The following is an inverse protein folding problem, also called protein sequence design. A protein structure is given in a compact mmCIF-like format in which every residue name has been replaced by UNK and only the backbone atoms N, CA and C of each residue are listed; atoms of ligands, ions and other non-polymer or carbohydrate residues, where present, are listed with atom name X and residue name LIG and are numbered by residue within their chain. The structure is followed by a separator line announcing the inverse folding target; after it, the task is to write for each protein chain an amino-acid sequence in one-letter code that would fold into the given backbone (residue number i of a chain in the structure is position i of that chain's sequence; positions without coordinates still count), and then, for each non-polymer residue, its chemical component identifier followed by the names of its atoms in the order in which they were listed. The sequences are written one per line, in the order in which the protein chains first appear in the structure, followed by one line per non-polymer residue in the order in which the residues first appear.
data_IF_348025478853
#
_entry.id   IF_348025478853
#
_cell.length_a   1.000
_cell.length_b   1.000
_cell.length_c   1.000
_cell.angle_alpha   90.00
_cell.angle_beta   90.00
_cell.angle_gamma   90.00
#
_symmetry.space_group_name_H-M   'P 1'
#
loop_
_entity.id
_entity.type
_entity.pdbx_description
1 polymer ?
#
# COMPACT_ATOMS: atom_id res chain seq x y z
N UNK A 1 -7.59 22.71 18.20
CA UNK A 1 -6.20 21.58 17.81
C UNK A 1 -7.82 20.35 17.75
N UNK A 2 -7.50 20.31 16.24
CA UNK A 2 -8.30 18.60 15.45
C UNK A 2 -7.25 17.55 15.64
N UNK A 3 -7.84 16.57 16.64
CA UNK A 3 -7.52 15.33 16.62
C UNK A 3 -8.02 14.36 15.81
N UNK A 4 -7.27 13.60 15.02
CA UNK A 4 -7.98 12.64 13.87
C UNK A 4 -7.38 11.24 14.25
N UNK A 5 -8.70 10.44 14.60
CA UNK A 5 -8.01 8.55 14.52
C UNK A 5 -8.27 7.88 13.26
N UNK A 6 -6.98 8.22 12.89
CA UNK A 6 -6.83 6.94 11.64
C UNK A 6 -6.93 5.49 11.90
N UNK A 7 -7.72 4.71 10.77
CA UNK A 7 -7.99 3.23 11.17
C UNK A 7 -7.66 2.56 10.18
N UNK A 8 -7.05 0.99 10.14
CA UNK A 8 -6.91 0.35 9.12
C UNK A 8 -7.28 -1.08 9.75
N UNK A 9 -8.48 -1.78 9.00
CA UNK A 9 -8.49 -2.38 9.67
C UNK A 9 -8.98 -4.17 8.93
N UNK A 10 -8.18 -4.73 8.61
CA UNK A 10 -7.57 -6.10 8.13
C UNK A 10 -8.62 -7.18 8.51
N UNK A 11 -8.01 -8.50 8.00
CA UNK A 11 -9.25 -9.46 8.80
C UNK A 11 -8.91 -10.08 10.28
N UNK A 12 -7.83 -9.43 10.20
CA UNK A 12 -7.38 -10.13 12.05
C UNK A 12 -6.49 -9.50 12.71
N UNK A 13 -6.40 -8.23 12.14
CA UNK A 13 -5.95 -6.80 12.67
C UNK A 13 -6.26 -5.39 12.70
N UNK A 14 -5.55 -4.55 13.25
CA UNK A 14 -6.51 -3.16 13.33
C UNK A 14 -5.52 -2.16 13.69
N UNK A 15 -4.39 -1.05 12.77
CA UNK A 15 -3.68 -0.65 13.21
C UNK A 15 -4.11 0.62 13.00
N UNK A 16 -3.79 1.56 13.98
CA UNK A 16 -4.37 3.07 14.28
C UNK A 16 -3.83 4.00 14.61
N UNK A 17 -3.41 5.29 14.24
CA UNK A 17 -2.62 6.18 14.88
C UNK A 17 -3.50 7.25 14.84
N UNK A 18 -3.28 8.03 16.01
CA UNK A 18 -3.61 9.47 16.57
C UNK A 18 -3.83 10.41 15.95
N UNK A 19 -3.88 11.56 15.45
CA UNK A 19 -2.93 12.57 14.61
C UNK A 19 -3.17 13.89 15.22
N UNK A 20 -2.57 15.07 15.98
CA UNK A 20 -2.83 16.47 16.01
C UNK A 20 -2.47 17.50 14.90
N UNK A 21 -3.28 17.36 14.15
CA UNK A 21 -3.57 18.29 12.76
C UNK A 21 -3.53 19.48 12.74
N UNK A 22 -2.50 20.24 14.30
CA UNK A 22 -2.01 21.64 14.24
C UNK A 22 -0.54 21.61 13.53
N UNK A 23 -0.29 20.63 13.48
CA UNK A 23 0.93 20.63 13.57
C UNK A 23 1.63 19.11 12.54
N UNK A 24 0.66 18.16 12.49
CA UNK A 24 0.57 17.05 11.77
C UNK A 24 1.61 15.88 12.36
N UNK A 25 1.64 15.97 13.91
CA UNK A 25 2.25 15.15 14.48
C UNK A 25 1.28 13.78 14.89
N UNK A 26 2.22 12.63 15.11
CA UNK A 26 1.54 11.74 15.70
C UNK A 26 1.85 10.99 17.13
N UNK A 27 0.20 11.54 17.72
CA UNK A 27 0.23 11.63 19.48
C UNK A 27 0.82 10.30 19.86
N UNK A 28 0.13 9.22 19.18
CA UNK A 28 0.29 7.96 19.35
C UNK A 28 -0.34 6.82 18.10
N UNK A 29 0.44 5.84 17.98
CA UNK A 29 0.07 4.88 17.09
C UNK A 29 0.36 3.33 17.78
N UNK A 30 -0.48 2.36 16.95
CA UNK A 30 -0.21 1.05 17.16
C UNK A 30 -0.97 -0.25 16.68
N UNK A 31 -1.00 -0.91 17.37
CA UNK A 31 -1.89 -1.93 16.52
C UNK A 31 -2.50 -3.20 17.61
N UNK A 32 -3.62 -3.89 16.56
CA UNK A 32 -4.23 -5.33 17.28
C UNK A 32 -3.41 -6.23 16.06
N UNK A 33 -3.37 -6.85 16.80
CA UNK A 33 -3.13 -8.48 15.98
C UNK A 33 -3.51 -9.74 16.61
N UNK A 34 -4.49 -10.77 16.04
CA UNK A 34 -4.63 -11.73 15.86
C UNK A 34 -6.08 -11.85 16.75
N UNK A 35 -6.95 -10.71 16.19
CA UNK A 35 -8.06 -10.79 16.51
C UNK A 35 -9.11 -12.14 16.42
N UNK A 36 -9.50 -12.28 16.85
CA UNK A 36 -10.74 -13.64 17.04
C UNK A 36 -9.77 -15.03 17.81
N UNK A 37 -8.34 -14.74 17.81
CA UNK A 37 -7.73 -15.87 18.98
C UNK A 37 -7.23 -15.70 20.42
N UNK A 38 -7.27 -16.28 21.12
CA UNK A 38 -7.09 -16.34 22.65
C UNK A 38 -6.07 -15.48 23.06
N UNK A 39 -4.48 -15.21 21.87
CA UNK A 39 -3.48 -14.81 22.20
C UNK A 39 -3.37 -13.43 21.17
N UNK A 40 -4.68 -12.65 21.76
CA UNK A 40 -4.65 -11.47 20.88
C UNK A 40 -3.95 -9.80 22.17
N UNK A 41 -3.35 -9.73 21.00
CA UNK A 41 -2.75 -8.37 21.42
C UNK A 41 -2.69 -7.09 21.21
N UNK A 42 -2.47 -6.42 21.64
CA UNK A 42 -2.24 -4.85 21.22
C UNK A 42 -1.07 -3.91 21.68
N UNK A 43 -0.49 -3.64 20.88
CA UNK A 43 1.20 -2.42 20.71
C UNK A 43 0.80 -0.90 20.82
N UNK A 44 1.18 0.14 21.40
CA UNK A 44 0.91 0.99 21.46
C UNK A 44 2.16 1.71 21.63
N UNK A 45 2.86 2.67 20.70
CA UNK A 45 3.83 3.38 20.63
C UNK A 45 3.47 5.02 20.90
N UNK A 46 4.32 4.98 21.74
CA UNK A 46 4.16 6.28 22.83
C UNK A 46 5.35 7.38 23.15
N UNK A 47 5.80 8.26 22.88
CA UNK A 47 7.21 8.56 22.92
C UNK A 47 8.18 8.03 22.98
N UNK A 48 8.41 7.36 21.59
CA UNK A 48 9.33 6.87 20.76
C UNK A 48 8.99 5.09 21.25
N UNK A 49 8.51 4.64 22.63
CA UNK A 49 8.55 3.72 22.90
C UNK A 49 7.18 2.28 22.50
N UNK A 50 7.49 1.32 22.68
CA UNK A 50 6.48 0.71 22.38
C UNK A 50 6.62 -0.51 23.08
N UNK A 51 4.95 -0.47 23.41
CA UNK A 51 4.61 -1.38 24.85
C UNK A 51 3.71 -2.32 23.98
N UNK A 52 3.74 -3.95 24.94
CA UNK A 52 2.58 -4.63 24.17
C UNK A 52 1.69 -5.22 25.08
N UNK A 53 0.53 -5.17 25.07
CA UNK A 53 -0.65 -5.52 26.34
C UNK A 53 -1.58 -6.87 25.72
N UNK A 54 -1.42 -7.95 26.37
CA UNK A 54 -1.97 -9.17 26.28
C UNK A 54 -3.65 -9.28 26.38
N UNK A 55 -4.66 -9.65 25.40
CA UNK A 55 -6.16 -9.72 25.78
C UNK A 55 -6.48 -10.07 24.73
N UNK A 56 -7.61 -11.44 24.97
CA UNK A 56 -8.28 -11.87 24.36
C UNK A 56 -9.78 -11.43 23.57
N UNK A 57 -9.50 -10.99 22.28
CA UNK A 57 -10.12 -9.57 21.12
C UNK A 57 -11.18 -10.72 20.45
N UNK A 58 -12.24 -11.24 20.65
CA UNK A 58 -13.30 -11.79 20.05
C UNK A 58 -13.34 -11.28 18.63
N UNK A 59 -13.66 -10.06 18.14
CA UNK A 59 -14.15 -9.62 16.81
C UNK A 59 -13.62 -8.13 16.87
N UNK A 60 -14.31 -7.03 15.89
CA UNK A 60 -13.58 -5.87 15.42
C UNK A 60 -13.89 -5.18 16.59
N UNK A 61 -14.96 -5.06 16.48
CA UNK A 61 -15.82 -3.88 17.62
C UNK A 61 -15.12 -3.96 19.14
N UNK A 62 -14.88 -4.98 19.46
CA UNK A 62 -14.22 -5.35 20.82
C UNK A 62 -12.53 -4.49 20.72
N UNK A 63 -11.86 -5.13 19.47
CA UNK A 63 -10.94 -4.48 18.96
C UNK A 63 -10.86 -3.10 18.89
N UNK A 64 -11.81 -2.16 18.48
CA UNK A 64 -12.03 -0.35 18.32
C UNK A 64 -12.46 -0.51 19.79
N UNK A 65 -12.68 -0.95 20.23
CA UNK A 65 -13.58 -0.38 21.40
C UNK A 65 -12.12 -0.87 22.76
N UNK A 66 -11.04 -1.69 22.33
CA UNK A 66 -10.07 -1.61 23.39
C UNK A 66 -8.88 -0.74 23.01
N UNK A 67 -9.06 0.01 21.94
CA UNK A 67 -8.23 1.13 21.32
C UNK A 67 -8.72 2.63 22.02
N UNK A 68 -9.96 2.63 21.89
CA UNK A 68 -10.62 3.64 22.77
C UNK A 68 -10.00 3.71 24.36
N UNK A 69 -10.48 2.42 24.80
CA UNK A 69 -10.22 2.44 26.38
C UNK A 69 -8.29 2.57 26.69
N UNK A 70 -7.79 2.40 25.25
CA UNK A 70 -6.14 2.57 25.74
C UNK A 70 -5.73 3.95 25.52
N UNK A 71 -6.70 4.94 24.55
CA UNK A 71 -6.38 6.18 24.12
C UNK A 71 -6.99 7.37 25.31
N UNK A 72 -7.79 6.83 26.31
CA UNK A 72 -8.38 7.37 27.44
C UNK A 72 -8.38 6.91 28.51
N UNK A 73 -8.04 5.36 29.35
CA UNK A 73 -7.94 5.36 30.55
C UNK A 73 -6.42 4.38 30.59
N UNK A 74 -5.57 4.93 31.91
CA UNK A 74 -4.39 4.03 32.35
C UNK A 74 -3.16 4.52 31.65
N UNK A 75 -2.23 3.66 31.96
CA UNK A 75 -0.51 4.35 31.75
C UNK A 75 -0.32 5.26 30.46
N UNK A 76 -1.23 4.30 29.08
CA UNK A 76 -1.22 5.11 28.05
C UNK A 76 -2.32 5.99 27.19
N UNK A 77 -2.87 6.75 28.10
CA UNK A 77 -3.53 7.97 28.19
C UNK A 77 -3.62 8.91 27.42
N UNK A 78 -3.86 9.56 26.46
CA UNK A 78 -3.49 10.48 25.48
C UNK A 78 -4.70 11.63 25.38
N UNK A 79 -5.82 11.00 25.64
CA UNK A 79 -7.24 11.67 25.52
C UNK A 79 -7.71 11.67 27.08
N UNK A 80 -8.51 13.17 27.65
CA UNK A 80 -9.03 13.04 28.96
C UNK A 80 -10.51 12.02 28.81
N UNK A 81 -11.04 12.35 27.41
CA UNK A 81 -12.69 11.73 26.64
C UNK A 81 -12.41 11.52 25.33
N UNK A 82 -13.23 10.38 24.54
CA UNK A 82 -13.35 10.42 23.37
C UNK A 82 -14.26 11.85 22.77
N UNK A 83 -14.69 12.83 23.24
CA UNK A 83 -15.24 13.92 23.06
C UNK A 83 -13.99 14.77 22.29
N UNK A 84 -13.06 14.50 22.79
CA UNK A 84 -11.40 15.12 22.41
C UNK A 84 -11.45 15.18 20.93
N UNK A 85 -11.91 13.54 20.18
CA UNK A 85 -11.79 13.23 18.71
C UNK A 85 -12.89 13.97 18.07
N UNK A 86 -12.42 14.49 16.79
CA UNK A 86 -12.99 15.52 15.83
C UNK A 86 -12.81 14.41 14.79
N UNK A 87 -12.72 13.52 14.15
CA UNK A 87 -13.19 12.82 13.66
C UNK A 87 -12.28 11.31 13.19
N UNK A 88 -12.72 10.65 12.33
CA UNK A 88 -12.42 9.22 11.94
C UNK A 88 -11.81 8.90 10.79
N UNK A 89 -10.99 8.71 10.36
CA UNK A 89 -10.37 8.34 9.13
C UNK A 89 -9.80 6.74 9.04
N UNK A 90 -10.56 6.14 7.99
CA UNK A 90 -10.13 4.71 7.59
C UNK A 90 -9.70 4.68 6.23
N UNK A 91 -8.74 3.50 6.09
CA UNK A 91 -8.79 3.44 5.00
C UNK A 91 -9.57 2.00 4.54
N UNK A 92 -9.99 1.82 3.63
CA UNK A 92 -10.65 1.23 2.38
C UNK A 92 -10.14 0.69 1.39
N UNK A 93 -9.99 -0.41 0.78
CA UNK A 93 -9.57 -1.25 0.19
C UNK A 93 -9.87 -0.58 -1.47
N UNK A 94 -11.12 -1.53 -1.74
CA UNK A 94 -11.28 -1.23 -3.27
C UNK A 94 -12.79 -0.89 -3.32
N UNK A 95 -12.57 0.26 -3.36
CA UNK A 95 -13.84 1.30 -4.20
C UNK A 95 -15.06 1.43 -4.90
N UNK A 96 -14.20 0.17 -6.47
CA UNK A 96 -14.75 0.05 -7.74
C UNK A 96 -14.44 1.17 -8.22
N UNK A 97 -15.47 1.16 -9.45
CA UNK A 97 -15.84 2.58 -10.27
C UNK A 97 -16.19 3.60 -9.54
N UNK A 98 -17.16 3.54 -8.10
CA UNK A 98 -18.07 4.28 -7.50
C UNK A 98 -17.30 5.61 -7.09
N UNK A 99 -16.09 5.11 -6.17
CA UNK A 99 -15.36 5.97 -5.14
C UNK A 99 -13.53 6.39 -6.16
N UNK A 100 -13.52 7.62 -6.45
CA UNK A 100 -12.47 7.78 -7.26
C UNK A 100 -11.90 8.76 -6.24
N UNK A 101 -12.17 9.60 -4.83
CA UNK A 101 -11.85 9.95 -4.23
C UNK A 101 -12.25 9.64 -2.74
N UNK A 102 -11.55 10.19 -1.50
CA UNK A 102 -12.28 10.01 -0.43
C UNK A 102 -13.66 10.53 0.23
N UNK A 103 -14.61 10.03 1.03
CA UNK A 103 -15.78 10.69 1.29
C UNK A 103 -16.22 10.32 2.38
N UNK A 104 -16.95 11.10 2.90
CA UNK A 104 -17.94 10.90 4.07
C UNK A 104 -18.61 10.05 4.22
N UNK A 105 -18.78 9.32 5.00
CA UNK A 105 -19.35 7.29 5.33
C UNK A 105 -20.53 8.05 5.95
N UNK A 106 -21.10 8.25 4.86
CA UNK A 106 -23.04 8.22 5.25
C UNK A 106 -23.72 6.75 4.77
N UNK A 107 -24.65 6.52 5.45
CA UNK A 107 -25.19 5.09 5.35
C UNK A 107 -25.52 4.90 3.60
N UNK A 108 -25.72 6.09 3.17
CA UNK A 108 -25.68 5.59 1.79
C UNK A 108 -24.24 5.25 0.34
N UNK A 109 -23.30 5.31 1.47
CA UNK A 109 -22.08 5.70 1.00
C UNK A 109 -21.74 4.23 1.35
N UNK A 110 -22.00 3.98 2.72
CA UNK A 110 -22.05 2.14 3.07
C UNK A 110 -22.65 1.36 2.23
N UNK A 111 -23.80 1.13 1.81
CA UNK A 111 -24.24 0.62 1.62
C UNK A 111 -23.68 0.32 -0.30
N UNK A 112 -23.67 1.64 -1.01
CA UNK A 112 -22.43 1.64 -2.28
C UNK A 112 -21.04 0.86 -2.07
N UNK A 113 -20.35 0.97 -0.65
CA UNK A 113 -18.98 0.16 -0.84
C UNK A 113 -19.59 -1.38 -0.29
N UNK A 114 -20.38 -1.72 0.07
CA UNK A 114 -20.70 -2.68 0.60
C UNK A 114 -21.12 -3.40 -0.62
N UNK A 115 -21.83 -3.14 -2.01
CA UNK A 115 -21.50 -3.51 -3.37
C UNK A 115 -20.96 -3.84 -4.10
N UNK A 116 -18.90 -3.62 -3.27
CA UNK A 116 -17.67 -3.63 -4.21
C UNK A 116 -17.18 -4.81 -2.86
N UNK A 117 -18.33 -5.50 -2.33
CA UNK A 117 -17.17 -6.54 -1.80
C UNK A 117 -17.16 -7.99 -2.85
N UNK A 118 -17.86 -8.02 -3.62
CA UNK A 118 -16.64 -9.50 -4.42
C UNK A 118 -15.60 -8.72 -5.12
N UNK A 119 -15.37 -7.47 -5.01
CA UNK A 119 -14.29 -7.31 -5.76
C UNK A 119 -13.11 -7.29 -4.81
N UNK A 120 -13.40 -7.50 -3.40
CA UNK A 120 -12.22 -7.61 -2.55
C UNK A 120 -13.01 -8.34 -1.22
N UNK A 121 -13.17 -9.53 -1.08
CA UNK A 121 -13.92 -10.50 -0.59
C UNK A 121 -13.02 -10.42 1.35
N UNK A 122 -11.66 -10.35 1.14
CA UNK A 122 -11.36 -10.22 2.28
C UNK A 122 -11.06 -9.17 2.59
N UNK A 123 -11.05 -8.18 2.15
CA UNK A 123 -10.70 -6.95 3.06
C UNK A 123 -11.87 -6.15 3.46
N UNK A 124 -12.96 -5.75 2.30
CA UNK A 124 -13.81 -4.98 2.11
C UNK A 124 -14.73 -5.19 3.55
N UNK A 125 -14.80 -6.35 3.93
CA UNK A 125 -15.93 -6.69 4.63
C UNK A 125 -15.35 -6.43 6.12
N UNK A 126 -14.20 -6.78 6.02
CA UNK A 126 -13.24 -5.74 7.12
C UNK A 126 -13.34 -4.37 7.94
N UNK A 127 -13.11 -4.23 6.48
CA UNK A 127 -13.03 -2.27 6.23
C UNK A 127 -14.71 -2.20 6.86
N UNK A 128 -15.71 -2.47 6.71
CA UNK A 128 -17.09 -2.20 6.64
C UNK A 128 -17.19 -2.36 8.80
N UNK A 129 -16.84 -3.77 8.92
CA UNK A 129 -16.88 -3.96 10.59
C UNK A 129 -16.31 -2.45 11.42
N UNK A 130 -15.21 -2.35 10.62
CA UNK A 130 -13.92 -0.75 11.31
C UNK A 130 -15.03 0.12 11.84
N UNK A 131 -15.98 0.47 10.49
CA UNK A 131 -16.48 1.37 10.40
C UNK A 131 -17.59 1.42 11.54
N UNK A 132 -18.45 0.23 11.21
CA UNK A 132 -19.38 -0.20 12.42
C UNK A 132 -19.18 -0.26 13.74
N UNK A 133 -18.27 -0.70 14.15
CA UNK A 133 -17.37 -0.67 14.80
C UNK A 133 -17.62 1.13 16.15
N UNK A 134 -16.63 1.93 15.01
CA UNK A 134 -16.78 3.31 15.17
C UNK A 134 -18.20 3.65 15.36
N UNK A 135 -18.91 3.69 15.00
CA UNK A 135 -20.78 3.80 14.81
C UNK A 135 -21.50 3.76 15.71
N UNK A 136 -21.20 2.34 16.27
CA UNK A 136 -22.04 1.78 17.58
C UNK A 136 -21.41 2.30 19.04
N UNK A 137 -19.91 2.99 18.78
CA UNK A 137 -19.17 3.09 19.84
C UNK A 137 -19.40 5.22 20.27
N UNK A 138 -19.38 5.56 18.71
CA UNK A 138 -19.40 6.90 18.57
C UNK A 138 -20.30 7.70 17.56
N UNK A 139 -21.55 7.25 17.64
CA UNK A 139 -22.64 7.19 16.75
C UNK A 139 -22.78 9.08 15.66
N UNK A 140 -22.24 9.79 16.57
CA UNK A 140 -22.30 11.26 15.74
C UNK A 140 -20.58 11.97 15.05
N UNK A 141 -20.00 10.86 15.39
CA UNK A 141 -18.59 10.84 15.11
C UNK A 141 -18.09 10.84 13.76
N UNK A 142 -17.72 12.31 12.72
CA UNK A 142 -17.59 12.56 11.37
C UNK A 142 -16.37 10.50 11.35
N UNK A 143 -16.83 10.49 9.78
CA UNK A 143 -15.96 9.55 9.34
C UNK A 143 -16.07 9.23 7.85
N UNK A 144 -14.44 9.24 7.89
CA UNK A 144 -13.98 9.35 6.33
C UNK A 144 -13.26 7.89 5.91
N UNK A 145 -13.80 7.84 4.52
CA UNK A 145 -13.51 6.18 3.78
C UNK A 145 -12.38 6.57 2.88
N UNK A 146 -11.11 6.38 3.03
CA UNK A 146 -9.57 6.70 1.94
C UNK A 146 -10.04 5.44 0.97
N UNK A 147 -9.92 5.12 -0.86
CA UNK A 147 -9.73 4.23 -0.81
C UNK A 147 -8.15 4.11 -1.93
N UNK A 148 -7.64 2.60 -1.53
CA UNK A 148 -6.40 2.62 -2.34
C UNK A 148 -6.82 2.60 -4.00
N UNK A 149 -7.80 1.97 -4.23
CA UNK A 149 -8.54 2.11 -5.32
C UNK A 149 -8.37 3.49 -6.41
N UNK A 150 -8.81 4.44 -5.07
CA UNK A 150 -9.15 5.75 -6.01
C UNK A 150 -7.79 7.01 -6.49
N UNK A 151 -7.04 6.36 -5.95
CA UNK A 151 -5.94 7.44 -6.64
C UNK A 151 -5.66 6.50 -8.26
N UNK A 152 -5.91 5.72 -8.87
CA UNK A 152 -5.72 5.36 -10.38
C UNK A 152 -7.49 5.27 -11.17
N UNK A 153 -8.21 6.04 -10.48
CA UNK A 153 -9.35 5.96 -11.55
C UNK A 153 -9.08 6.86 -12.54
N UNK A 154 -7.89 8.08 -12.72
CA UNK A 154 -7.97 8.88 -13.54
C UNK A 154 -6.91 7.84 -15.16
N UNK A 155 -6.88 7.06 -14.05
CA UNK A 155 -6.35 5.92 -15.90
C UNK A 155 -7.68 6.08 -17.01
N UNK A 156 -6.91 6.31 -18.21
CA UNK A 156 -7.58 5.92 -19.48
C UNK A 156 -8.23 4.69 -20.14
N UNK A 157 -9.35 4.60 -20.68
CA UNK A 157 -9.78 3.11 -20.39
C UNK A 157 -8.80 2.32 -21.33
N UNK A 158 -7.96 2.72 -22.38
CA UNK A 158 -6.97 1.56 -22.99
C UNK A 158 -6.21 1.11 -21.74
N UNK A 159 -5.54 1.70 -20.96
CA UNK A 159 -4.83 1.26 -19.70
C UNK A 159 -5.31 0.61 -18.81
N UNK A 160 -6.62 0.30 -18.32
CA UNK A 160 -7.36 0.00 -17.44
C UNK A 160 -8.21 -1.75 -18.16
N UNK A 161 -8.24 -1.40 -19.06
CA UNK A 161 -9.05 -2.57 -19.71
C UNK A 161 -8.16 -3.81 -20.17
N UNK A 162 -8.90 -5.05 -19.50
CA UNK A 162 -8.10 -6.14 -19.82
C UNK A 162 -8.89 -6.76 -21.72
N UNK A 163 -7.85 -7.12 -22.23
CA UNK A 163 -8.38 -7.93 -23.74
C UNK A 163 -9.21 -8.84 -23.65
N UNK A 164 -10.64 -8.54 -22.54
CA UNK A 164 -11.38 -9.78 -23.00
C UNK A 164 -12.61 -9.70 -23.48
N UNK A 165 -13.67 -10.17 -23.74
CA UNK A 165 -14.94 -10.02 -24.04
C UNK A 165 -15.79 -8.58 -23.57
N UNK A 166 -15.95 -7.95 -24.04
CA UNK A 166 -16.49 -6.64 -23.54
C UNK A 166 -17.50 -6.65 -21.87
N UNK A 167 -18.37 -7.41 -22.37
CA UNK A 167 -19.43 -7.74 -21.75
C UNK A 167 -19.06 -8.14 -20.21
N UNK A 168 -17.28 -8.77 -20.24
CA UNK A 168 -17.34 -9.11 -18.93
C UNK A 168 -16.79 -8.03 -17.77
N UNK A 169 -16.21 -6.64 -18.80
CA UNK A 169 -16.31 -5.59 -17.90
C UNK A 169 -17.80 -4.71 -17.53
N UNK A 170 -19.02 -5.29 -18.24
CA UNK A 170 -20.03 -4.45 -18.23
C UNK A 170 -20.64 -4.79 -17.12
N UNK A 171 -20.36 -6.45 -16.99
CA UNK A 171 -21.43 -7.30 -16.22
C UNK A 171 -20.51 -7.31 -14.10
N UNK A 172 -19.42 -7.39 -14.73
CA UNK A 172 -18.54 -7.90 -13.34
C UNK A 172 -17.63 -6.91 -13.38
N UNK A 173 -16.97 -6.12 -13.87
CA UNK A 173 -16.35 -4.69 -13.56
C UNK A 173 -14.75 -5.54 -13.68
N UNK A 174 -14.68 -6.00 -14.69
CA UNK A 174 -13.42 -6.96 -15.00
C UNK A 174 -12.43 -5.92 -15.40
N UNK A 175 -11.69 -4.92 -14.60
CA UNK A 175 -10.58 -4.41 -14.97
C UNK A 175 -9.40 -4.06 -14.45
N UNK A 176 -8.32 -3.63 -14.95
CA UNK A 176 -7.43 -2.87 -14.17
C UNK A 176 -7.93 -2.27 -12.88
N UNK A 177 -8.14 -1.79 -11.53
CA UNK A 177 -7.86 -0.82 -10.68
C UNK A 177 -6.77 -0.30 -9.76
N UNK A 178 -5.75 -1.38 -9.67
CA UNK A 178 -4.74 -0.93 -8.98
C UNK A 178 -5.04 -0.71 -7.48
N UNK A 179 -3.74 -0.74 -6.44
CA UNK A 179 -3.64 -0.53 -5.30
C UNK A 179 -2.60 -0.22 -4.52
N UNK A 180 -2.60 0.60 -3.24
CA UNK A 180 -1.57 1.48 -2.74
C UNK A 180 -1.89 3.03 -3.08
N UNK A 181 -2.83 3.00 -3.70
CA UNK A 181 -2.93 4.51 -4.51
C UNK A 181 -2.87 5.41 -3.55
N UNK A 182 -3.34 5.04 -2.01
CA UNK A 182 -2.84 6.43 -1.07
C UNK A 182 -1.39 6.50 -1.05
N UNK A 183 -0.59 5.67 -0.87
CA UNK A 183 0.89 5.68 -0.65
C UNK A 183 1.40 6.20 -2.24
N UNK A 184 1.09 5.72 -3.27
CA UNK A 184 1.32 6.49 -4.73
C UNK A 184 0.75 7.78 -4.86
N UNK A 185 0.20 8.44 -4.50
CA UNK A 185 -0.46 9.86 -4.42
C UNK A 185 0.39 10.89 -2.95
N UNK A 186 0.22 9.94 -2.18
CA UNK A 186 1.60 11.06 -1.01
C UNK A 186 2.58 11.02 -1.61
N UNK A 187 3.28 9.89 -2.23
CA UNK A 187 4.73 10.12 -2.76
C UNK A 187 4.96 10.81 -3.84
N UNK A 188 3.94 10.90 -4.67
CA UNK A 188 3.92 11.27 -5.95
C UNK A 188 4.21 12.97 -5.77
N UNK A 189 3.16 13.50 -4.92
CA UNK A 189 3.22 15.03 -4.21
C UNK A 189 4.17 15.17 -3.45
N UNK A 190 4.70 14.41 -2.36
CA UNK A 190 5.62 14.74 -1.60
C UNK A 190 7.07 14.90 -2.03
N UNK A 191 7.16 14.29 -3.21
CA UNK A 191 8.52 14.15 -4.16
C UNK A 191 8.47 15.80 -4.89
N UNK A 192 7.36 16.58 -5.51
CA UNK A 192 7.42 17.40 -5.70
C UNK A 192 7.40 18.94 -4.88
N UNK A 193 7.10 18.25 -3.83
CA UNK A 193 7.29 19.77 -2.86
C UNK A 193 9.04 19.35 -2.20
N UNK A 194 9.60 17.98 -2.13
CA UNK A 194 11.15 18.04 -1.82
C UNK A 194 11.65 18.36 -2.55
N UNK A 195 11.60 18.22 -4.12
CA UNK A 195 12.36 18.39 -5.34
C UNK A 195 12.17 20.73 -5.61
N UNK A 196 10.71 20.94 -4.71
CA UNK A 196 10.59 22.49 -5.25
C UNK A 196 10.34 22.62 -6.76
N UNK A 197 9.20 20.94 -7.17
CA UNK A 197 8.60 21.81 -8.66
C UNK A 197 7.28 21.09 -8.43
N UNK A 198 6.71 21.50 -9.87
CA UNK A 198 4.80 21.79 -9.62
C UNK A 198 4.72 20.15 -10.23
N UNK A 199 3.82 19.54 -10.14
CA UNK A 199 3.77 18.21 -10.58
C UNK A 199 3.22 18.11 -12.67
N UNK A 200 2.77 19.46 -12.81
CA UNK A 200 2.21 19.71 -13.88
C UNK A 200 3.47 19.56 -14.83
N UNK A 201 3.02 19.26 -15.69
CA UNK A 201 4.37 18.64 -16.86
C UNK A 201 5.26 17.83 -16.42
N UNK A 202 4.92 17.37 -15.39
CA UNK A 202 5.89 16.05 -15.24
C UNK A 202 5.31 14.69 -15.07
N UNK A 203 6.36 13.66 -15.62
CA UNK A 203 6.61 12.69 -15.39
C UNK A 203 6.79 11.46 -14.58
N UNK A 204 6.25 11.17 -13.35
CA UNK A 204 6.61 10.46 -12.00
C UNK A 204 6.45 8.46 -12.33
N UNK A 205 7.67 8.18 -12.24
CA UNK A 205 7.13 6.78 -11.61
C UNK A 205 7.95 6.49 -9.75
N UNK A 206 6.63 5.99 -9.48
CA UNK A 206 6.35 5.72 -8.15
C UNK A 206 6.46 4.28 -7.87
N UNK A 207 7.94 4.23 -7.22
CA UNK A 207 7.91 2.57 -6.76
C UNK A 207 7.50 2.40 -5.41
N UNK A 208 6.60 1.58 -4.51
CA UNK A 208 6.17 0.95 -3.67
C UNK A 208 6.50 0.09 -3.33
N UNK A 209 7.48 -0.79 -3.00
CA UNK A 209 8.19 -1.70 -2.88
C UNK A 209 8.53 -2.40 -1.56
N UNK A 210 7.66 -2.90 -0.80
CA UNK A 210 7.58 -3.74 0.25
C UNK A 210 7.45 -5.72 0.25
N UNK A 211 6.26 -5.60 1.09
CA UNK A 211 5.86 -7.48 0.91
C UNK A 211 4.93 -7.32 0.06
N UNK A 212 3.86 -6.63 -0.37
CA UNK A 212 3.28 -5.73 -1.33
C UNK A 212 4.04 -5.33 -2.20
N UNK A 213 3.89 -4.75 -2.78
CA UNK A 213 4.87 -3.90 -3.97
C UNK A 213 3.96 -3.54 -5.32
N UNK A 214 3.79 -2.36 -5.74
CA UNK A 214 3.09 -1.96 -6.93
C UNK A 214 4.16 -1.04 -7.23
N UNK A 215 4.03 -0.25 -9.07
CA UNK A 215 4.55 0.51 -9.30
C UNK A 215 3.30 1.54 -10.18
N UNK A 216 3.37 2.49 -9.70
CA UNK A 216 2.54 3.28 -10.70
C UNK A 216 3.04 4.74 -11.86
N UNK A 217 2.67 4.93 -12.81
CA UNK A 217 3.15 5.42 -14.02
C UNK A 217 2.03 7.11 -13.81
N UNK A 218 2.83 8.06 -13.09
CA UNK A 218 1.91 9.67 -12.41
C UNK A 218 2.22 10.25 -13.99
N UNK A 219 1.65 10.79 -14.41
CA UNK A 219 1.40 11.85 -15.27
C UNK A 219 0.79 13.48 -15.21
N UNK A 220 1.15 14.66 -15.23
CA UNK A 220 0.56 15.65 -14.27
C UNK A 220 -0.55 15.56 -13.21
N UNK A 221 -0.28 14.62 -12.15
CA UNK A 221 -0.25 14.51 -11.05
C UNK A 221 -1.10 13.86 -11.18
N UNK A 222 -1.83 13.13 -11.89
CA UNK A 222 -2.28 12.03 -12.01
C UNK A 222 -2.19 10.43 -12.35
N UNK A 223 -2.42 9.64 -12.13
CA UNK A 223 -2.27 8.43 -12.14
C UNK A 223 -2.81 7.98 -13.79
N UNK A 224 -2.02 7.22 -14.36
CA UNK A 224 -2.16 6.78 -16.13
C UNK A 224 -1.98 5.00 -16.03
N UNK A 225 -1.49 4.98 -15.36
CA UNK A 225 -0.93 3.36 -15.50
C UNK A 225 -0.79 2.93 -14.12
N UNK A 226 -0.56 1.24 -13.67
CA UNK A 226 -1.02 0.82 -12.32
C UNK A 226 -0.03 -0.56 -12.53
N UNK A 227 0.58 -1.23 -11.88
CA UNK A 227 0.88 -2.15 -11.97
C UNK A 227 -0.09 -3.89 -11.42
N UNK A 228 -0.76 -3.44 -10.22
CA UNK A 228 -1.62 -4.44 -10.08
C UNK A 228 -2.86 -4.40 -10.66
N UNK A 229 -3.84 -4.99 -10.41
CA UNK A 229 -4.37 -5.04 -11.67
C UNK A 229 -6.11 -5.10 -10.84
N UNK A 230 -6.83 -6.14 -11.59
CA UNK A 230 -8.25 -6.42 -10.82
C UNK A 230 -8.20 -6.65 -8.66
N UNK A 231 -6.91 -7.68 -8.88
CA UNK A 231 -6.36 -7.41 -7.34
C UNK A 231 -5.08 -7.61 -7.76
N UNK A 232 -4.87 -7.20 -6.11
CA UNK A 232 -3.58 -7.18 -5.61
C UNK A 232 -1.75 -8.05 -6.19
N UNK A 233 -3.02 -9.06 -7.37
CA UNK A 233 -2.02 -9.90 -7.49
C UNK A 233 -0.84 -9.63 -8.86
N UNK A 234 -1.36 -9.37 -9.54
CA UNK A 234 -0.75 -9.16 -11.07
C UNK A 234 0.36 -7.79 -10.70
N UNK A 235 1.14 -7.91 -11.09
CA UNK A 235 2.17 -6.76 -11.53
C UNK A 235 4.12 -7.03 -11.22
N UNK A 236 4.30 -6.75 -10.11
CA UNK A 236 5.57 -7.20 -9.25
C UNK A 236 5.55 -8.33 -8.70
N UNK A 237 6.71 -9.43 -8.78
CA UNK A 237 6.95 -10.13 -8.05
C UNK A 237 7.11 -9.64 -6.44
N UNK A 238 6.87 -10.18 -5.91
CA UNK A 238 6.41 -9.56 -4.01
C UNK A 238 7.01 -10.45 -3.20
N UNK A 239 6.47 -10.58 -1.77
CA UNK A 239 7.07 -11.79 -0.74
C UNK A 239 6.50 -12.72 -0.86
N UNK A 240 5.09 -12.96 -1.05
CA UNK A 240 4.40 -14.31 -1.07
C UNK A 240 3.87 -14.53 -2.56
N UNK A 241 3.74 -12.98 -3.51
CA UNK A 241 2.76 -12.80 -4.29
C UNK A 241 3.75 -13.51 -5.85
N UNK A 242 3.22 -14.20 -6.92
CA UNK A 242 3.72 -14.28 -8.19
C UNK A 242 4.04 -12.94 -8.83
N UNK A 243 3.00 -12.14 -8.82
CA UNK A 243 2.49 -10.92 -9.72
C UNK A 243 2.61 -11.59 -11.31
N UNK A 244 2.87 -10.66 -12.06
CA UNK A 244 2.56 -11.55 -13.67
C UNK A 244 3.63 -12.78 -13.63
N UNK A 245 1.78 -13.22 -14.23
CA UNK A 245 2.51 -14.68 -14.86
C UNK A 245 1.42 -14.94 -16.38
N UNK A 246 1.82 -15.63 -16.96
CA UNK A 246 1.16 -16.68 -18.06
C UNK A 246 -0.32 -17.34 -17.76
N UNK A 247 -1.37 -16.65 -18.17
CA UNK A 247 -2.53 -17.12 -17.96
C UNK A 247 -2.19 -18.92 -18.18
N UNK A 248 -1.97 -19.37 -19.27
CA UNK A 248 -2.00 -20.77 -19.87
C UNK A 248 -1.44 -21.76 -19.18
N UNK A 249 0.04 -20.88 -18.42
CA UNK A 249 0.85 -21.42 -17.02
C UNK A 249 -0.56 -21.78 -15.85
N UNK A 250 -1.23 -20.66 -15.76
CA UNK A 250 -1.98 -20.75 -14.13
C UNK A 250 -3.09 -22.15 -14.45
N UNK A 251 -3.65 -22.46 -15.72
CA UNK A 251 -4.43 -23.72 -16.44
C UNK A 251 -3.86 -25.03 -15.86
N UNK A 252 -2.58 -24.81 -16.65
CA UNK A 252 -1.76 -25.86 -16.49
C UNK A 252 -1.31 -26.41 -15.51
N UNK A 253 -1.22 -25.13 -14.51
CA UNK A 253 -0.76 -26.00 -13.02
C UNK A 253 -2.08 -26.18 -12.29
N UNK A 254 -3.42 -26.14 -12.49
CA UNK A 254 -4.17 -26.34 -11.57
C UNK A 254 -4.60 -27.68 -12.01
N UNK A 255 -4.37 -28.10 -13.57
CA UNK A 255 -4.67 -29.27 -14.14
C UNK A 255 -3.66 -30.33 -13.77
N UNK A 256 -2.33 -29.88 -13.61
CA UNK A 256 -0.88 -30.62 -13.19
C UNK A 256 -1.29 -31.03 -11.73
N UNK A 257 -1.54 -30.20 -10.83
CA UNK A 257 -1.68 -30.06 -9.38
C UNK A 257 -3.08 -30.76 -8.67
N UNK A 258 -3.95 -30.76 -9.54
CA UNK A 258 -4.90 -31.30 -9.22
C UNK A 258 -6.15 -29.54 -8.35
N UNK A 259 -5.77 -28.33 -8.48
CA UNK A 259 -6.38 -27.58 -7.86
C UNK A 259 -7.88 -26.60 -8.24
N UNK A 260 -8.20 -26.48 -7.48
CA UNK A 260 -9.50 -25.56 -7.41
C UNK A 260 -9.24 -24.39 -7.33
N UNK A 261 -9.95 -23.43 -8.12
CA UNK A 261 -9.82 -21.60 -7.45
C UNK A 261 -9.12 -21.43 -6.70
N UNK A 262 -9.52 -22.20 -5.18
CA UNK A 262 -9.19 -21.92 -3.94
C UNK A 262 -7.13 -22.19 -3.67
N UNK A 263 -7.14 -23.68 -4.28
CA UNK A 263 -5.61 -23.51 -4.34
C UNK A 263 -4.71 -23.52 -5.37
N UNK A 264 -5.51 -22.60 -6.95
CA UNK A 264 -4.40 -21.93 -7.39
C UNK A 264 -4.52 -20.29 -6.66
N UNK A 265 -5.53 -19.50 -6.14
CA UNK A 265 -5.11 -18.38 -5.75
C UNK A 265 -4.21 -18.92 -4.28
N UNK A 266 -4.65 -19.98 -3.92
CA UNK A 266 -3.31 -19.74 -2.64
C UNK A 266 -2.05 -19.92 -3.21
N UNK A 267 -1.51 -20.83 -3.68
CA UNK A 267 -0.32 -21.24 -4.61
C UNK A 267 0.33 -19.75 -4.95
N UNK A 268 -0.59 -18.81 -5.73
CA UNK A 268 -0.40 -17.11 -6.57
C UNK A 268 0.11 -16.19 -5.99
N UNK A 269 -0.83 -16.30 -4.40
CA UNK A 269 -0.64 -15.30 -3.41
C UNK A 269 0.16 -15.01 -2.09
N UNK A 270 0.07 -16.47 -1.94
CA UNK A 270 1.12 -17.32 -0.04
C UNK A 270 2.00 -18.23 -0.46
N UNK A 271 2.30 -19.05 -2.02
CA UNK A 271 3.46 -19.79 -2.11
C UNK A 271 4.13 -19.49 -2.79
N UNK A 272 4.48 -18.34 -3.71
CA UNK A 272 5.10 -17.62 -4.92
C UNK A 272 5.77 -16.41 -4.42
N UNK A 273 6.22 -15.80 -5.29
CA UNK A 273 7.42 -14.55 -4.95
C UNK A 273 8.60 -15.16 -4.53
N UNK A 274 8.88 -13.68 -3.81
CA UNK A 274 10.46 -14.31 -2.92
C UNK A 274 10.38 -15.74 -2.36
N UNK A 275 9.43 -16.07 -1.41
CA UNK A 275 9.38 -17.21 -1.18
C UNK A 275 9.36 -18.50 -1.75
N UNK A 276 8.31 -18.51 -2.47
CA UNK A 276 8.28 -19.94 -3.47
C UNK A 276 9.68 -19.86 -4.34
N UNK A 277 10.72 -18.99 -4.88
CA UNK A 277 11.65 -18.66 -5.64
C UNK A 277 13.21 -19.39 -4.75
N UNK A 278 12.96 -18.34 -3.49
CA UNK A 278 14.06 -18.81 -2.90
C UNK A 278 13.93 -20.72 -2.28
N UNK A 279 12.76 -20.86 -1.63
CA UNK A 279 12.41 -21.62 -0.83
C UNK A 279 12.64 -21.65 0.12
N UNK A 280 12.97 -19.92 0.83
CA UNK A 280 13.26 -19.94 1.96
C UNK A 280 12.20 -18.96 2.96
N UNK A 281 12.49 -17.18 2.68
CA UNK A 281 12.16 -16.36 2.86
C UNK A 281 11.20 -15.63 1.90
N UNK A 282 9.99 -15.05 2.61
CA UNK A 282 9.09 -13.67 1.69
C UNK A 282 9.97 -12.43 2.26
N UNK A 283 11.29 -12.27 3.31
CA UNK A 283 11.45 -11.04 3.15
C UNK A 283 12.58 -10.91 2.65
N UNK A 284 12.87 -9.71 2.12
CA UNK A 284 14.01 -9.13 1.34
C UNK A 284 15.59 -9.30 2.01
N UNK A 285 15.54 -8.86 3.21
CA UNK A 285 16.75 -9.18 4.28
C UNK A 285 16.82 -10.46 4.45
N UNK A 286 16.33 -11.55 4.67
CA UNK A 286 17.10 -13.11 4.54
C UNK A 286 17.18 -13.58 3.11
N UNK A 287 16.66 -13.09 2.06
CA UNK A 287 17.17 -13.13 0.56
C UNK A 287 18.75 -12.82 0.30
N UNK A 288 18.75 -11.91 1.13
CA UNK A 288 20.21 -10.85 1.18
C UNK A 288 21.36 -11.47 1.92
N UNK A 289 20.84 -12.46 3.53
CA UNK A 289 21.59 -13.26 3.94
C UNK A 289 21.89 -14.62 3.48
N UNK A 290 20.70 -14.50 2.58
CA UNK A 290 20.41 -16.15 2.14
C UNK A 290 21.85 -16.22 0.78
N UNK A 291 22.04 -15.12 0.29
CA UNK A 291 22.85 -14.97 -0.81
C UNK A 291 24.40 -14.89 -0.41
N UNK A 292 24.88 -13.80 0.86
CA UNK A 292 25.68 -13.97 1.45
C UNK A 292 26.16 -15.50 2.48
N UNK A 293 25.15 -16.18 2.28
CA UNK A 293 25.77 -18.30 2.46
C UNK A 293 25.85 -18.81 1.57
N UNK A 294 26.01 -18.05 0.35
CA UNK A 294 25.99 -19.29 -1.01
C UNK A 294 24.35 -19.50 -1.16
N UNK A 295 23.71 -18.87 -1.49
CA UNK A 295 22.30 -19.61 -1.86
C UNK A 295 21.70 -18.99 -3.30
N UNK A 296 21.93 -19.77 -3.97
CA UNK A 296 21.61 -19.98 -5.70
C UNK A 296 20.24 -19.25 -5.99
N UNK A 297 19.48 -20.14 -5.14
CA UNK A 297 18.22 -19.41 -5.75
C UNK A 297 17.47 -18.45 -4.52
N UNK A 298 18.12 -17.84 -3.70
CA UNK A 298 17.96 -16.74 -3.33
C UNK A 298 18.11 -15.60 -3.55
N UNK A 299 19.77 -15.67 -4.80
CA UNK A 299 20.32 -15.38 -5.76
C UNK A 299 19.32 -14.25 -6.86
N UNK A 300 18.63 -16.32 -7.32
CA UNK A 300 17.52 -15.85 -8.33
C UNK A 300 16.26 -15.00 -8.23
N UNK A 301 16.01 -15.02 -6.82
CA UNK A 301 14.82 -14.37 -6.02
C UNK A 301 14.90 -13.23 -6.62
N UNK A 302 16.44 -12.38 -5.64
CA UNK A 302 16.68 -11.15 -6.06
C UNK A 302 16.74 -10.61 -7.12
N UNK A 303 17.25 -11.17 -8.10
CA UNK A 303 17.38 -10.83 -9.50
C UNK A 303 16.18 -10.77 -10.35
N UNK A 304 15.05 -11.63 -9.85
CA UNK A 304 13.65 -11.88 -10.71
C UNK A 304 13.34 -10.32 -10.11
N UNK A 305 12.89 -10.45 -9.01
CA UNK A 305 12.53 -9.16 -8.43
C UNK A 305 12.88 -8.09 -9.15
N UNK A 306 14.35 -7.85 -9.00
CA UNK A 306 14.48 -6.29 -9.60
C UNK A 306 14.44 -6.23 -10.98
N UNK A 307 14.64 -7.15 -11.55
CA UNK A 307 14.60 -7.13 -12.92
C UNK A 307 13.01 -6.92 -13.46
N UNK A 308 11.86 -7.41 -12.68
CA UNK A 308 10.65 -7.30 -13.07
C UNK A 308 10.58 -5.58 -12.74
N UNK A 309 11.09 -5.37 -11.65
CA UNK A 309 10.81 -3.66 -11.28
C UNK A 309 11.56 -2.57 -12.50
N UNK A 310 12.69 -3.21 -12.74
CA UNK A 310 13.19 -2.32 -13.86
C UNK A 310 12.41 -2.48 -15.22
N UNK A 311 11.90 -3.62 -15.52
CA UNK A 311 10.72 -3.43 -17.15
C UNK A 311 9.71 -2.93 -16.24
N UNK A 312 9.02 -2.70 -15.63
CA UNK A 312 7.89 -1.94 -15.49
C UNK A 312 8.47 -0.53 -15.77
N UNK A 313 9.40 -0.17 -14.62
CA UNK A 313 9.88 1.47 -15.09
C UNK A 313 10.20 1.55 -16.36
N UNK A 314 10.61 0.46 -17.20
CA UNK A 314 10.63 0.76 -18.83
C UNK A 314 9.58 1.03 -19.42
N UNK A 315 8.93 -0.05 -18.94
CA UNK A 315 7.21 0.35 -19.61
C UNK A 315 6.31 1.66 -19.46
N UNK A 316 6.39 1.51 -18.40
CA UNK A 316 5.63 3.23 -17.49
C UNK A 316 6.31 4.54 -18.31
N UNK A 317 8.16 4.27 -18.59
CA UNK A 317 9.03 5.81 -19.23
C UNK A 317 8.52 5.76 -20.75
N UNK A 318 7.83 4.58 -21.39
CA UNK A 318 7.74 4.15 -22.66
C UNK A 318 6.30 4.54 -22.58
N UNK A 319 5.33 4.44 -21.67
CA UNK A 319 3.49 4.94 -21.77
C UNK A 319 3.36 6.20 -21.73
N UNK A 320 4.26 7.31 -20.34
CA UNK A 320 3.96 8.65 -20.48
C UNK A 320 4.79 9.11 -21.55
N UNK A 321 5.89 8.94 -22.61
CA UNK A 321 6.82 9.08 -23.48
C UNK A 321 7.74 9.49 -22.84
N UNK A 322 8.41 9.35 -21.78
CA UNK A 322 9.69 9.22 -20.80
C UNK A 322 9.54 9.67 -19.85
N UNK A 323 10.34 10.31 -18.89
CA UNK A 323 10.14 10.52 -17.26
C UNK A 323 11.64 11.24 -16.90
N UNK A 324 11.02 11.77 -15.80
CA UNK A 324 11.42 12.92 -14.86
C UNK A 324 11.84 12.49 -13.28
N UNK A 325 11.10 11.75 -13.11
CA UNK A 325 11.38 11.39 -11.86
C UNK A 325 11.07 9.71 -11.42
N UNK A 326 11.74 8.92 -10.88
CA UNK A 326 11.73 7.65 -10.29
C UNK A 326 12.07 8.09 -8.96
N UNK A 327 11.06 7.43 -8.13
CA UNK A 327 10.83 7.27 -6.42
C UNK A 327 10.98 5.92 -6.11
N UNK A 328 11.12 5.45 -4.66
CA UNK A 328 11.72 4.55 -3.40
C UNK A 328 10.35 4.66 -2.84
N UNK A 329 9.89 4.06 -2.57
CA UNK A 329 9.30 3.96 -1.34
C UNK A 329 8.48 2.87 -0.62
N UNK A 330 7.99 2.61 0.30
CA UNK A 330 7.94 1.39 1.08
C UNK A 330 9.13 0.64 1.42
N UNK A 331 8.89 -0.46 2.46
CA UNK A 331 9.79 -1.49 3.31
C UNK A 331 11.13 -1.47 2.65
N UNK A 332 10.82 -2.35 1.50
CA UNK A 332 12.25 -2.73 0.43
C UNK A 332 13.03 -1.36 0.12
N UNK A 333 12.03 -0.49 -0.36
CA UNK A 333 12.06 0.51 -1.34
C UNK A 333 12.96 1.49 -0.53
N UNK A 334 12.47 1.83 0.26
CA UNK A 334 12.99 2.77 1.32
C UNK A 334 14.30 2.13 2.35
N UNK A 335 14.30 0.63 2.47
CA UNK A 335 15.54 0.50 3.22
C UNK A 335 16.88 -0.16 2.50
N UNK A 336 16.23 -1.11 1.18
CA UNK A 336 17.31 -2.02 0.48
C UNK A 336 18.01 -1.40 -0.35
N UNK A 337 19.52 -0.78 -0.48
CA UNK A 337 19.98 -0.31 -1.83
C UNK A 337 20.38 -1.11 -3.06
N UNK A 338 20.28 -2.48 -2.71
CA UNK A 338 20.15 -3.50 -3.63
C UNK A 338 19.09 -2.94 -4.47
N UNK A 339 17.74 -3.30 -3.69
CA UNK A 339 16.55 -3.60 -4.80
C UNK A 339 16.65 -1.93 -5.36
N UNK A 340 17.31 -0.79 -5.35
CA UNK A 340 17.00 0.21 -5.95
C UNK A 340 18.44 0.36 -7.27
N UNK A 341 19.38 -0.75 -6.72
CA UNK A 341 21.05 -0.31 -7.63
C UNK A 341 20.29 -1.95 -8.46
N UNK A 342 19.78 -2.82 -8.33
CA UNK A 342 19.04 -3.44 -9.16
C UNK A 342 18.13 -3.44 -10.21
N UNK A 343 17.12 -2.42 -9.55
CA UNK A 343 16.10 -2.03 -10.58
C UNK A 343 16.47 -0.79 -11.38
N UNK A 344 17.37 -0.47 -11.11
CA UNK A 344 17.84 1.11 -12.19
C UNK A 344 19.55 0.39 -12.98
N UNK A 345 20.15 -0.42 -12.16
CA UNK A 345 21.16 -0.42 -13.21
C UNK A 345 20.71 -1.36 -14.84
N UNK A 346 21.60 -0.47 -15.54
CA UNK A 346 21.56 -0.80 -17.06
C UNK A 346 20.38 0.32 -17.62
N UNK A 347 19.63 1.13 -17.19
CA UNK A 347 18.91 2.00 -17.58
C UNK A 347 19.58 3.18 -17.93
N UNK A 348 20.73 3.60 -17.87
CA UNK A 348 21.69 4.48 -18.10
C UNK A 348 21.36 5.38 -19.55
N UNK A 349 20.89 3.64 -20.50
CA UNK A 349 20.25 4.74 -22.22
C UNK A 349 19.45 5.41 -22.11
N UNK A 350 18.78 5.76 -21.33
CA UNK A 350 17.35 6.61 -20.65
C UNK A 350 17.61 7.94 -20.14
N UNK A 351 18.80 8.14 -19.58
CA UNK A 351 19.16 8.61 -18.71
C UNK A 351 19.36 8.87 -17.17
N UNK A 352 18.91 7.55 -16.75
CA UNK A 352 18.43 7.33 -15.32
C UNK A 352 20.02 6.42 -15.26
N UNK A 353 20.87 7.89 -14.11
CA UNK A 353 22.05 7.22 -13.44
C UNK A 353 21.70 7.33 -11.83
N UNK A 354 22.12 6.15 -11.28
CA UNK A 354 21.85 6.30 -9.82
C UNK A 354 23.46 6.59 -9.23
N UNK A 355 23.97 7.28 -8.18
CA UNK A 355 24.67 7.22 -7.28
C UNK A 355 24.84 6.29 -6.19
N UNK A 356 25.60 5.68 -6.34
CA UNK A 356 26.13 4.51 -5.55
C UNK A 356 26.39 4.92 -4.29
N UNK A 357 27.14 5.69 -3.94
CA UNK A 357 27.20 6.12 -2.45
C UNK A 357 26.07 6.69 -1.84
N UNK A 358 25.49 7.92 -2.38
CA UNK A 358 24.12 8.44 -2.34
C UNK A 358 23.32 7.73 -2.13
N UNK A 359 22.81 6.81 -2.71
CA UNK A 359 22.01 5.18 -2.64
C UNK A 359 22.40 3.88 -0.85
N UNK A 360 23.90 4.01 -1.07
CA UNK A 360 24.27 3.33 -0.03
C UNK A 360 23.79 3.92 1.06
N UNK A 361 24.61 5.08 1.43
CA UNK A 361 23.86 5.71 2.57
C UNK A 361 22.64 6.40 2.89
N UNK A 362 21.46 5.86 1.43
CA UNK A 362 19.75 6.53 2.12
C UNK A 362 18.84 5.25 2.64
N UNK A 363 18.56 5.56 4.27
CA UNK A 363 17.86 4.25 4.71
C UNK A 363 16.77 5.32 5.27
N UNK A 364 14.98 4.85 5.22
CA UNK A 364 14.03 5.35 5.02
C UNK A 364 14.27 7.20 5.78
N UNK A 365 14.81 7.79 4.61
CA UNK A 365 14.71 9.41 4.81
C UNK A 365 14.19 9.78 3.13
N UNK A 366 13.94 11.09 3.02
CA UNK A 366 13.66 11.98 2.04
C UNK A 366 15.83 12.02 1.40
N UNK A 367 15.85 11.92 0.46
CA UNK A 367 17.40 12.03 -0.48
C UNK A 367 16.43 11.43 -2.05
N UNK A 368 17.35 12.83 -2.79
CA UNK A 368 17.95 12.81 -4.19
C UNK A 368 19.27 11.86 -4.22
N UNK A 369 19.02 10.68 -4.66
CA UNK A 369 19.86 9.29 -5.08
C UNK A 369 20.40 8.98 -6.38
N UNK A 370 19.86 10.35 -7.50
CA UNK A 370 20.84 10.03 -9.13
C UNK A 370 22.50 11.40 -8.97
N UNK A 371 23.15 10.36 -10.24
CA UNK A 371 24.11 11.64 -10.24
C UNK A 371 23.68 12.89 -10.48
N UNK A 372 24.68 13.87 -10.38
CA UNK A 372 24.39 15.24 -11.20
C UNK A 372 23.88 15.15 -12.49
N UNK A 373 24.64 14.00 -13.55
CA UNK A 373 24.38 14.40 -14.84
C UNK A 373 23.49 13.10 -15.01
N UNK A 374 22.96 13.33 -14.47
CA UNK A 374 21.26 12.61 -14.89
C UNK A 374 20.29 13.19 -15.09
N UNK A 375 19.81 12.49 -16.05
CA UNK A 375 18.67 13.40 -16.78
C UNK A 375 17.12 12.94 -16.54
N UNK A 376 17.62 12.05 -15.44
CA UNK A 376 15.78 11.49 -14.48
C UNK A 376 16.66 11.67 -13.43
N UNK A 377 15.96 12.48 -12.45
CA UNK A 377 15.93 12.61 -10.76
C UNK A 377 15.44 11.07 -10.12
N UNK A 378 16.32 10.78 -9.54
CA UNK A 378 16.22 9.37 -8.70
C UNK A 378 15.91 9.55 -7.10
N UNK A 379 15.32 9.22 -6.39
CA UNK A 379 14.80 9.94 -5.40
C UNK A 379 13.95 8.42 -4.25
N UNK A 380 14.46 8.55 -2.98
CA UNK A 380 14.05 7.85 -1.91
C UNK A 380 13.08 9.35 -1.32
N UNK A 381 11.51 8.31 -1.17
CA UNK A 381 10.72 9.30 -0.37
C UNK A 381 9.74 8.16 0.30
N UNK A 382 10.57 8.19 1.72
CA UNK A 382 9.19 7.64 2.83
C UNK A 382 7.67 7.66 2.34
N UNK A 383 6.66 6.55 3.08
CA UNK A 383 5.61 6.70 2.32
C UNK A 383 5.02 7.06 3.83
N UNK A 384 3.62 7.92 3.97
CA UNK A 384 2.71 7.95 5.00
C UNK A 384 1.70 8.35 4.76
N UNK A 385 1.01 7.18 5.01
CA UNK A 385 -0.52 6.68 4.36
C UNK A 385 -1.56 7.33 5.18
N UNK A 386 -1.08 6.94 6.80
CA UNK A 386 -1.81 7.47 7.81
C UNK A 386 -2.02 8.50 7.95
N UNK A 387 -1.47 9.80 7.55
CA UNK A 387 -0.87 11.02 7.53
C UNK A 387 -2.25 11.45 6.27
N UNK A 388 -1.89 11.05 4.92
CA UNK A 388 -2.61 10.89 4.12
C UNK A 388 -3.89 10.65 4.48
N UNK A 389 -4.66 9.85 5.13
CA UNK A 389 -5.56 9.32 5.58
C UNK A 389 -6.22 10.58 6.40
N UNK A 390 -5.50 11.32 7.22
CA UNK A 390 -5.89 11.74 8.32
C UNK A 390 -5.72 13.41 7.94
N UNK A 391 -4.81 13.66 6.29
CA UNK A 391 -5.56 15.02 6.32
C UNK A 391 -6.62 14.98 4.75
N UNK A 392 -6.76 13.90 4.47
CA UNK A 392 -8.27 13.69 3.87
C UNK A 392 -9.20 14.10 4.86
N UNK A 393 -9.17 13.42 5.54
CA UNK A 393 -9.99 13.19 6.95
C UNK A 393 -10.79 14.59 7.64
N UNK A 394 -9.61 15.49 7.65
CA UNK A 394 -9.31 16.82 8.04
C UNK A 394 -9.76 17.70 7.12
N UNK A 395 -9.90 17.77 5.59
CA UNK A 395 -10.38 18.27 4.75
C UNK A 395 -12.28 18.37 4.53
N UNK A 396 -12.12 16.78 4.48
CA UNK A 396 -13.76 16.44 4.56
C UNK A 396 -14.84 16.40 5.46
N UNK A 397 -13.91 17.53 6.85
CA UNK A 397 -14.67 17.10 8.12
C UNK A 397 -14.59 19.01 8.78
N UNK A 398 -14.03 20.04 7.57
CA UNK A 398 -13.98 21.49 8.25
C UNK A 398 -15.36 22.01 8.38
#
# INVERSE_FOLDING_TARGET
MKKILVLNCGSSSIKYALYDMSDQSVITSGGIEKIGLPDSFITVKLNGEKHKMEKPIAEHTAGVQWIFEVLTQGEYAVLKSLDELDAVGHRMVHGGEKFNKSVLLTPEVMEAFAACNDLAPLHNPANIKGVNAVSALLPNIPQVGVFDTAFHQTMPDYAYMYALPYELYQKYGVRRYGFHGTSHRYVSQRVCEFLGVKPEGKKIITCHIGNGASIAAVKDGKCVDTSMGLTPLEGLIMGTRSGDIDAGAVTFLMDKLGLDTKGISNLLNKQSGLLGVSEGSSDFRDILAGIANGNDKARLAKDMYCYRIKKYIGEYAAAMGGVDIILFTGGAGENQYEVREGATKGLEFMGIKLDDAKNKACRAKEAILSTDDSKVTICCIPTDEELMIALDTLELTK
#
